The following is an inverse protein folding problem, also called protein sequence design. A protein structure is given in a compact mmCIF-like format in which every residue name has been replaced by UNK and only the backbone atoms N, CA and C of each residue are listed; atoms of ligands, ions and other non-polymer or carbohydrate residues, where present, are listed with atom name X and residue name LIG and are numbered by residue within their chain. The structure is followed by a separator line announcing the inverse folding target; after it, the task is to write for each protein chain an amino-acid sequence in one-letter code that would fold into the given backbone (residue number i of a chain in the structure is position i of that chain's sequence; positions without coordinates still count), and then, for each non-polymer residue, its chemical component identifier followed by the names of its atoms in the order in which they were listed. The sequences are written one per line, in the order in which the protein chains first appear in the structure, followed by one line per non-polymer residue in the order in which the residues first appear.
data_IF_462666508307
#
_entry.id   IF_462666508307
#
_cell.length_a   1.000
_cell.length_b   1.000
_cell.length_c   1.000
_cell.angle_alpha   90.00
_cell.angle_beta   90.00
_cell.angle_gamma   90.00
#
_symmetry.space_group_name_H-M   'P 1'
#
loop_
_entity.id
_entity.type
_entity.pdbx_description
1 polymer ?
#
# COMPACT_ATOMS: atom_id res chain seq x y z
N UNK A 1 6.31 -18.03 -25.62
CA UNK A 1 5.43 -17.85 -24.66
C UNK A 1 4.43 -16.73 -25.08
N UNK A 2 3.65 -16.58 -24.35
CA UNK A 2 2.10 -15.67 -24.61
C UNK A 2 2.57 -14.09 -24.35
N UNK A 3 2.68 -13.02 -25.04
CA UNK A 3 3.32 -12.07 -24.10
C UNK A 3 2.24 -11.67 -23.37
N UNK A 4 2.71 -10.81 -22.10
CA UNK A 4 1.24 -10.43 -20.98
C UNK A 4 2.32 -9.95 -20.20
N UNK A 5 1.61 -8.88 -19.49
CA UNK A 5 2.04 -7.97 -18.48
C UNK A 5 2.14 -8.62 -17.37
N UNK A 6 1.91 -9.84 -16.90
CA UNK A 6 2.40 -10.64 -15.90
C UNK A 6 3.82 -10.83 -15.83
N UNK A 7 3.92 -11.20 -14.90
CA UNK A 7 5.86 -11.38 -14.93
C UNK A 7 6.10 -12.82 -14.74
N UNK A 8 5.06 -13.58 -14.05
CA UNK A 8 4.80 -15.06 -14.16
C UNK A 8 5.66 -15.40 -13.29
N UNK A 9 5.98 -14.90 -12.31
CA UNK A 9 7.15 -15.40 -11.22
C UNK A 9 6.48 -14.75 -9.51
N UNK A 10 6.40 -15.83 -8.71
CA UNK A 10 5.79 -15.07 -7.34
C UNK A 10 7.10 -15.77 -6.55
N UNK A 11 7.61 -15.22 -5.50
CA UNK A 11 8.78 -15.35 -4.00
C UNK A 11 7.64 -16.07 -2.83
N UNK A 12 8.04 -17.48 -2.88
CA UNK A 12 7.38 -17.57 -1.07
C UNK A 12 8.02 -17.56 -0.55
N UNK A 13 8.64 -17.16 0.86
CA UNK A 13 9.59 -16.62 1.38
C UNK A 13 9.00 -17.13 3.29
N UNK A 14 9.96 -18.37 3.67
CA UNK A 14 9.42 -19.01 4.87
C UNK A 14 10.62 -18.24 6.00
N UNK A 15 10.06 -17.41 6.46
CA UNK A 15 10.72 -16.77 7.54
C UNK A 15 11.27 -17.93 8.83
N UNK A 16 10.68 -18.95 8.73
CA UNK A 16 11.10 -19.68 9.87
C UNK A 16 12.54 -20.64 9.52
N UNK A 17 12.89 -21.08 8.34
CA UNK A 17 13.96 -21.64 7.75
C UNK A 17 15.05 -21.12 6.77
N UNK A 18 14.44 -19.62 6.19
CA UNK A 18 15.38 -19.08 5.76
C UNK A 18 14.80 -19.48 4.08
N UNK A 19 13.87 -20.13 3.99
CA UNK A 19 14.00 -20.46 2.87
C UNK A 19 13.22 -19.96 1.78
N UNK A 20 13.49 -19.61 0.52
CA UNK A 20 13.25 -18.42 -0.49
C UNK A 20 13.28 -19.44 -1.86
N UNK A 21 11.83 -19.65 -2.08
CA UNK A 21 11.18 -20.65 -3.32
C UNK A 21 10.90 -19.90 -4.47
N UNK A 22 11.00 -19.52 -5.69
CA UNK A 22 10.36 -19.11 -6.58
C UNK A 22 9.79 -20.09 -7.53
N UNK A 23 7.81 -19.06 -7.46
CA UNK A 23 7.36 -20.51 -7.97
C UNK A 23 6.58 -19.22 -9.30
N UNK A 24 5.91 -20.14 -10.10
CA UNK A 24 4.89 -19.76 -11.34
C UNK A 24 3.77 -19.34 -10.79
N UNK A 25 3.35 -17.79 -11.18
CA UNK A 25 2.21 -17.52 -11.38
C UNK A 25 1.03 -18.77 -12.00
N UNK A 26 0.06 -19.33 -11.06
CA UNK A 26 -0.68 -19.83 -11.98
C UNK A 26 -1.89 -18.67 -12.96
N UNK A 27 -1.27 -19.35 -14.44
CA UNK A 27 -2.06 -18.21 -15.13
C UNK A 27 -3.64 -18.18 -15.55
N UNK A 28 -3.75 -19.61 -15.55
CA UNK A 28 -5.33 -20.01 -15.24
C UNK A 28 -5.85 -19.18 -14.44
N UNK A 29 -5.58 -19.40 -12.60
CA UNK A 29 -6.43 -18.84 -11.50
C UNK A 29 -6.00 -17.06 -12.04
N UNK A 30 -5.09 -16.39 -12.64
CA UNK A 30 -4.49 -15.18 -12.90
C UNK A 30 -5.76 -14.88 -14.12
N UNK A 31 -6.18 -15.28 -15.05
CA UNK A 31 -7.35 -15.57 -16.06
C UNK A 31 -8.63 -15.22 -15.21
N UNK A 32 -8.91 -15.79 -14.57
CA UNK A 32 -10.30 -15.86 -13.36
C UNK A 32 -10.56 -15.01 -12.47
N UNK A 33 -9.46 -14.39 -11.98
CA UNK A 33 -9.34 -13.31 -11.05
C UNK A 33 -8.24 -12.20 -11.53
N UNK A 34 -7.76 -11.96 -12.37
CA UNK A 34 -7.35 -10.83 -12.56
C UNK A 34 -5.82 -10.63 -11.79
N UNK A 35 -6.41 -10.13 -10.70
CA UNK A 35 -5.09 -9.60 -9.83
C UNK A 35 -5.31 -9.09 -8.60
N UNK A 36 -4.20 -7.95 -8.02
CA UNK A 36 -4.89 -7.56 -6.81
C UNK A 36 -5.26 -8.52 -5.83
N UNK A 37 -6.44 -8.12 -5.39
CA UNK A 37 -7.77 -8.31 -4.36
C UNK A 37 -8.01 -10.48 -4.92
N UNK A 38 -8.61 -9.88 -6.67
CA UNK A 38 -9.12 -11.08 -6.99
C UNK A 38 -7.85 -12.19 -6.86
N UNK A 39 -7.05 -12.37 -7.44
CA UNK A 39 -5.99 -13.12 -7.12
C UNK A 39 -5.44 -13.21 -6.00
N UNK A 40 -4.65 -12.61 -5.09
CA UNK A 40 -4.64 -12.81 -3.96
C UNK A 40 -5.24 -13.49 -3.09
N UNK A 41 -7.12 -13.11 -2.77
CA UNK A 41 -7.96 -13.91 -2.54
C UNK A 41 -7.98 -15.01 -2.97
N UNK A 42 -7.74 -15.42 -3.88
CA UNK A 42 -7.71 -17.29 -5.09
C UNK A 42 -6.66 -17.89 -4.44
N UNK A 43 -5.74 -16.82 -4.16
CA UNK A 43 -3.82 -17.62 -3.40
C UNK A 43 -4.52 -17.60 -2.13
N UNK A 44 -4.95 -17.41 -1.45
CA UNK A 44 -4.92 -17.20 0.48
C UNK A 44 -6.50 -18.26 0.96
N UNK A 45 -6.93 -18.30 -0.10
CA UNK A 45 -7.63 -19.49 -0.20
C UNK A 45 -7.14 -21.11 -0.41
N UNK A 46 -5.99 -21.37 -1.13
CA UNK A 46 -5.45 -22.28 -1.69
C UNK A 46 -4.69 -22.72 -0.59
N UNK A 47 -4.29 -21.88 0.11
CA UNK A 47 -2.89 -22.15 1.48
C UNK A 47 -4.00 -22.34 2.24
N UNK A 48 -5.17 -22.39 2.53
CA UNK A 48 -5.58 -23.40 3.44
C UNK A 48 -6.17 -22.37 4.87
N UNK A 49 -5.85 -21.58 5.03
CA UNK A 49 -5.67 -20.66 6.27
C UNK A 49 -6.98 -20.13 6.97
N UNK A 50 -7.96 -20.91 6.63
CA UNK A 50 -9.33 -20.67 7.15
C UNK A 50 -9.16 -21.25 9.51
N UNK A 51 -8.64 -21.98 9.30
CA UNK A 51 -8.65 -22.62 10.36
C UNK A 51 -7.42 -21.84 11.07
N UNK A 52 -6.52 -21.26 10.95
CA UNK A 52 -5.51 -20.52 11.37
C UNK A 52 -5.32 -20.01 12.12
N UNK A 53 -4.82 -19.40 13.11
CA UNK A 53 -4.75 -18.43 14.43
C UNK A 53 -4.00 -17.25 13.13
N UNK A 54 -4.60 -15.76 12.81
CA UNK A 54 -3.99 -14.97 12.21
C UNK A 54 -2.76 -14.14 13.09
N UNK A 55 -2.26 -13.96 13.67
CA UNK A 55 -1.31 -14.45 14.61
C UNK A 55 -0.13 -15.17 14.99
N UNK A 56 -0.05 -16.09 13.98
CA UNK A 56 0.59 -17.10 14.12
C UNK A 56 1.43 -17.70 12.97
N UNK A 57 2.67 -18.15 13.04
CA UNK A 57 3.54 -18.38 12.04
C UNK A 57 2.89 -19.13 10.93
N UNK A 58 1.81 -19.82 10.86
CA UNK A 58 1.23 -20.86 9.70
C UNK A 58 0.20 -19.67 8.81
N UNK A 59 -0.36 -18.18 9.67
CA UNK A 59 -0.69 -17.38 8.93
C UNK A 59 -0.16 -17.13 7.47
N UNK A 60 -0.40 -16.65 6.16
CA UNK A 60 0.54 -16.50 5.49
C UNK A 60 0.01 -14.48 5.22
N UNK A 61 0.48 -14.29 5.03
CA UNK A 61 1.07 -12.31 4.21
C UNK A 61 1.35 -12.54 2.75
N UNK A 62 0.28 -12.41 2.13
CA UNK A 62 0.64 -12.31 0.68
C UNK A 62 0.71 -10.23 0.35
N UNK A 63 1.52 -10.16 -0.63
CA UNK A 63 1.79 -8.82 -0.99
C UNK A 63 1.86 -9.42 -3.04
N UNK A 64 0.09 -8.90 -3.26
CA UNK A 64 -0.23 -8.49 -4.54
C UNK A 64 -0.36 -7.91 -5.43
N UNK A 65 0.12 -7.68 -6.88
CA UNK A 65 -0.03 -6.72 -7.64
C UNK A 65 -1.09 -7.40 -8.73
N UNK A 66 -1.49 -6.25 -9.96
CA UNK A 66 -2.32 -6.47 -10.64
C UNK A 66 -1.56 -6.81 -12.23
N UNK A 67 -2.12 -6.95 -12.96
CA UNK A 67 -1.82 -6.79 -14.72
C UNK A 67 -0.91 -5.66 -15.17
N UNK A 68 -1.86 -4.46 -14.47
CA UNK A 68 -1.71 -2.89 -15.07
C UNK A 68 -0.51 -2.31 -14.27
N UNK A 69 -0.12 -3.12 -13.09
CA UNK A 69 0.89 -2.42 -11.73
C UNK A 69 2.15 -2.21 -12.83
N UNK A 70 2.62 -1.17 -12.50
CA UNK A 70 3.98 -1.34 -12.76
C UNK A 70 3.77 -0.58 -14.77
N UNK A 71 2.96 -0.86 -15.17
CA UNK A 71 2.47 -0.23 -16.51
C UNK A 71 2.77 1.01 -16.86
N UNK A 72 2.53 1.86 -18.14
CA UNK A 72 1.87 3.07 -18.60
C UNK A 72 1.14 3.58 -18.10
N UNK A 73 -0.42 2.53 -17.75
CA UNK A 73 -1.38 2.90 -17.20
C UNK A 73 -1.44 3.89 -16.41
N UNK A 74 -2.55 4.54 -16.23
CA UNK A 74 -2.51 5.87 -15.44
C UNK A 74 -3.08 5.33 -14.13
N UNK A 75 -2.53 5.78 -12.53
CA UNK A 75 -2.86 4.75 -11.42
C UNK A 75 -2.61 3.59 -11.25
N UNK A 76 -1.64 3.39 -11.53
CA UNK A 76 -0.65 1.43 -12.37
C UNK A 76 0.09 1.04 -10.87
N UNK A 77 0.06 1.93 -9.80
CA UNK A 77 1.03 1.87 -8.66
C UNK A 77 0.21 0.86 -7.64
N UNK A 78 -0.81 0.66 -7.66
CA UNK A 78 -1.11 -0.64 -6.57
C UNK A 78 -1.07 -1.33 -6.35
N UNK A 79 -0.82 -2.14 -5.15
CA UNK A 79 -0.74 -3.75 -4.66
C UNK A 79 -1.66 -3.62 -3.70
N UNK A 80 -1.99 -4.95 -3.27
CA UNK A 80 -2.90 -5.30 -2.60
C UNK A 80 -2.00 -6.36 -1.24
N UNK A 81 -2.05 -6.27 0.15
CA UNK A 81 -2.16 -7.08 1.14
C UNK A 81 -2.90 -7.95 1.05
N UNK A 82 -2.69 -9.47 1.41
CA UNK A 82 -3.87 -10.11 1.37
C UNK A 82 -3.19 -11.12 2.71
N UNK A 83 -4.43 -11.82 3.75
CA UNK A 83 -3.96 -12.33 4.60
C UNK A 83 -5.21 -12.73 5.41
N UNK A 84 -5.17 -13.73 6.31
CA UNK A 84 -6.34 -13.58 7.21
C UNK A 84 -5.84 -12.39 8.46
N UNK A 85 -7.52 -11.87 8.47
CA UNK A 85 -7.11 -10.65 9.49
C UNK A 85 -7.30 -11.14 10.83
N UNK A 86 -6.32 -10.62 11.74
CA UNK A 86 -6.56 -10.89 13.54
C UNK A 86 -7.74 -10.00 14.23
N UNK A 87 -8.30 -8.69 13.39
CA UNK A 87 -9.36 -8.36 13.96
C UNK A 87 -10.43 -8.87 13.33
N UNK A 88 -10.87 -9.46 11.99
CA UNK A 88 -12.25 -9.99 12.17
C UNK A 88 -12.20 -11.01 11.61
N UNK A 89 -10.77 -11.97 11.94
CA UNK A 89 -10.91 -13.58 11.68
C UNK A 89 -10.94 -13.78 9.88
N UNK A 90 -11.65 -12.96 9.00
CA UNK A 90 -12.02 -13.37 8.08
C UNK A 90 -10.78 -12.39 7.11
N UNK A 91 -11.05 -12.52 5.63
CA UNK A 91 -10.06 -12.55 4.65
C UNK A 91 -9.77 -10.83 4.61
N UNK A 92 -8.78 -10.74 4.95
CA UNK A 92 -8.15 -9.34 5.10
C UNK A 92 -7.42 -8.57 3.42
N UNK A 93 -8.17 -7.78 2.74
CA UNK A 93 -7.79 -7.19 1.80
C UNK A 93 -7.27 -6.08 1.67
N UNK A 94 -6.05 -5.88 1.79
CA UNK A 94 -5.91 -4.02 1.91
C UNK A 94 -4.76 -3.57 1.20
N UNK A 95 -5.18 -2.51 0.41
CA UNK A 95 -4.90 -1.84 -0.77
C UNK A 95 -4.03 -1.09 -0.31
N UNK A 96 -2.84 -0.65 -0.42
CA UNK A 96 -1.92 0.52 -0.86
C UNK A 96 -1.46 1.32 -2.11
N UNK A 97 -1.27 2.53 -2.42
CA UNK A 97 -0.44 3.55 -3.41
C UNK A 97 1.07 3.44 -3.08
N UNK A 98 0.89 4.85 -3.63
CA UNK A 98 2.81 5.00 -3.65
C UNK A 98 3.37 4.18 -5.15
N UNK A 99 4.76 3.59 -4.89
CA UNK A 99 5.49 3.42 -5.90
C UNK A 99 6.14 1.75 -5.54
N UNK A 100 5.71 1.28 -4.48
CA UNK A 100 6.51 -0.07 -3.69
C UNK A 100 5.76 -1.24 -4.96
N UNK A 101 4.39 -1.09 -5.45
CA UNK A 101 4.20 -2.18 -5.75
C UNK A 101 4.78 -2.21 -7.46
N UNK A 102 4.84 -1.03 -8.12
CA UNK A 102 5.57 -0.91 -9.50
C UNK A 102 7.02 -1.86 -9.39
N UNK A 103 7.61 -1.65 -8.32
CA UNK A 103 8.83 -1.62 -8.01
C UNK A 103 9.18 -2.93 -8.05
N UNK A 104 8.18 -3.68 -7.17
CA UNK A 104 7.77 -5.09 -7.04
C UNK A 104 8.21 -5.68 -8.72
N UNK A 105 7.26 -5.30 -9.53
CA UNK A 105 6.88 -5.94 -10.98
C UNK A 105 8.48 -5.45 -11.60
N UNK A 106 8.57 -4.29 -11.61
CA UNK A 106 9.74 -3.90 -12.10
C UNK A 106 11.08 -4.98 -11.66
N UNK A 107 11.02 -5.46 -10.36
CA UNK A 107 12.08 -6.39 -9.76
C UNK A 107 11.61 -7.73 -10.42
N UNK A 108 11.03 -7.79 -10.90
CA UNK A 108 10.15 -9.26 -12.08
C UNK A 108 9.32 -9.94 -11.22
N UNK A 109 8.60 -9.16 -10.05
CA UNK A 109 7.62 -10.45 -9.63
C UNK A 109 5.87 -9.93 -9.57
N UNK A 110 5.34 -10.67 -9.68
CA UNK A 110 3.65 -10.58 -9.73
C UNK A 110 3.39 -10.21 -8.27
N UNK A 111 3.76 -11.34 -7.43
CA UNK A 111 3.21 -11.67 -5.56
C UNK A 111 4.96 -12.09 -5.06
N UNK A 112 4.24 -11.67 -3.67
CA UNK A 112 5.55 -12.11 -2.46
C UNK A 112 4.61 -12.70 -1.65
N UNK A 113 4.85 -14.11 -1.18
CA UNK A 113 4.51 -14.69 -0.16
C UNK A 113 5.12 -14.97 0.81
N UNK A 114 4.65 -14.70 2.25
CA UNK A 114 5.55 -14.50 3.51
C UNK A 114 5.13 -15.31 4.64
N UNK A 115 5.42 -16.62 4.85
CA UNK A 115 5.09 -17.39 5.62
C UNK A 115 6.14 -18.03 6.41
N UNK A 116 5.94 -18.23 8.28
CA UNK A 116 6.49 -18.58 9.29
C UNK A 116 6.68 -17.58 9.72
N UNK A 117 7.58 -17.77 10.70
CA UNK A 117 7.81 -16.49 11.55
C UNK A 117 9.21 -16.62 12.25
N UNK A 118 10.11 -15.55 11.87
CA UNK A 118 11.68 -14.95 12.39
C UNK A 118 12.17 -15.57 13.63
N UNK A 119 13.23 -16.23 14.13
CA UNK A 119 13.32 -16.57 15.32
C UNK A 119 13.49 -14.46 15.90
N UNK A 120 14.49 -13.60 15.54
CA UNK A 120 14.72 -12.12 15.91
C UNK A 120 14.15 -11.67 14.08
N UNK A 121 14.08 -10.16 14.81
CA UNK A 121 13.46 -9.39 14.09
C UNK A 121 14.49 -9.19 12.22
N UNK A 122 14.06 -9.34 11.34
CA UNK A 122 14.42 -9.40 9.84
C UNK A 122 13.54 -8.36 8.98
N UNK A 123 14.26 -7.61 7.95
CA UNK A 123 13.84 -7.52 6.92
C UNK A 123 13.71 -8.13 5.21
N UNK A 124 13.37 -8.21 4.85
CA UNK A 124 13.53 -8.72 3.10
C UNK A 124 13.82 -7.44 2.41
N UNK A 125 15.25 -7.67 1.97
CA UNK A 125 15.55 -6.88 0.86
C UNK A 125 15.36 -7.98 -0.65
N UNK A 126 14.78 -6.69 -1.73
CA UNK A 126 14.67 -7.22 -2.89
C UNK A 126 15.53 -6.63 -3.89
N UNK A 127 16.39 -7.14 -4.56
CA UNK A 127 17.45 -6.43 -5.30
C UNK A 127 17.05 -7.38 -7.00
N UNK A 128 16.17 -7.29 -7.85
CA UNK A 128 15.73 -7.74 -8.78
C UNK A 128 15.32 -8.94 -8.98
N UNK A 129 16.00 -10.11 -8.99
CA UNK A 129 15.71 -11.85 -8.83
C UNK A 129 16.44 -11.58 -7.57
N UNK A 130 17.18 -11.59 -7.07
CA UNK A 130 17.76 -11.37 -5.95
C UNK A 130 17.33 -11.28 -4.47
N UNK A 131 17.00 -11.90 -3.99
CA UNK A 131 16.23 -11.75 -2.34
C UNK A 131 17.12 -12.64 -1.07
N UNK A 132 16.58 -11.59 -0.34
CA UNK A 132 17.86 -11.83 1.04
C UNK A 132 16.91 -11.83 2.06
N UNK A 133 17.16 -12.18 3.26
CA UNK A 133 16.70 -11.93 4.70
C UNK A 133 17.25 -11.58 5.17
N UNK A 134 17.34 -10.37 6.16
CA UNK A 134 18.57 -9.71 6.91
C UNK A 134 18.25 -8.99 8.18
N UNK A 135 19.66 -9.10 9.17
CA UNK A 135 18.70 -8.54 10.24
C UNK A 135 17.90 -7.32 10.24
N UNK A 136 17.14 -6.89 11.24
CA UNK A 136 16.70 -5.58 10.95
C UNK A 136 16.18 -5.34 12.67
N UNK A 137 16.88 -5.67 13.70
CA UNK A 137 16.99 -4.88 15.16
C UNK A 137 17.30 -3.82 15.49
N UNK A 138 18.11 -2.56 14.62
CA UNK A 138 18.39 -2.02 15.13
C UNK A 138 17.37 -0.53 14.35
N UNK A 139 16.40 -1.30 13.51
CA UNK A 139 15.39 -0.61 12.78
C UNK A 139 13.96 -1.18 13.82
N UNK A 140 13.86 -1.41 14.56
CA UNK A 140 12.58 -2.27 15.61
C UNK A 140 12.64 -0.46 15.95
N UNK A 141 11.27 -0.30 17.18
CA UNK A 141 10.80 1.03 17.45
C UNK A 141 10.69 2.29 16.45
N UNK A 142 11.48 2.27 15.68
CA UNK A 142 11.50 3.56 14.41
C UNK A 142 9.54 3.61 13.95
N UNK A 143 9.51 4.64 13.95
CA UNK A 143 8.37 5.10 13.46
C UNK A 143 8.59 4.99 11.74
N UNK A 144 7.37 5.26 10.99
CA UNK A 144 7.79 4.41 9.39
C UNK A 144 8.29 5.37 8.69
N UNK A 145 8.27 6.59 8.67
CA UNK A 145 8.83 7.91 7.91
C UNK A 145 10.84 7.54 8.19
N UNK A 146 10.78 7.91 9.54
CA UNK A 146 12.41 7.44 10.13
C UNK A 146 13.22 5.72 9.63
N UNK A 147 12.26 4.64 9.34
CA UNK A 147 12.29 3.43 9.19
C UNK A 147 12.90 3.68 7.73
N UNK A 148 11.80 3.99 6.44
CA UNK A 148 12.32 4.42 5.50
C UNK A 148 13.71 5.12 4.98
N UNK A 149 13.62 6.19 5.91
CA UNK A 149 15.02 7.16 5.70
C UNK A 149 16.16 6.43 5.90
N UNK A 150 16.31 5.48 6.98
CA UNK A 150 17.62 4.81 7.82
C UNK A 150 17.63 3.82 6.58
N UNK A 151 16.65 2.76 5.85
CA UNK A 151 16.85 1.57 4.72
C UNK A 151 17.07 2.88 3.67
N UNK A 152 16.87 3.69 3.15
CA UNK A 152 17.75 4.32 2.07
C UNK A 152 19.02 5.04 2.36
N UNK A 153 19.60 4.81 3.35
CA UNK A 153 20.80 4.86 4.06
C UNK A 153 21.49 3.93 3.49
N UNK A 154 21.63 2.36 3.26
CA UNK A 154 21.73 1.03 2.80
C UNK A 154 21.15 0.57 1.71
N UNK A 155 19.93 0.88 1.55
CA UNK A 155 19.69 0.74 -0.21
C UNK A 155 18.85 1.94 -0.88
N UNK A 156 19.83 2.97 -1.40
CA UNK A 156 19.42 4.37 -1.60
C UNK A 156 18.56 4.33 -3.08
N UNK A 157 18.28 3.32 -3.77
CA UNK A 157 17.45 3.50 -4.88
C UNK A 157 16.04 2.34 -4.57
N UNK A 158 16.09 1.93 -3.50
CA UNK A 158 14.75 0.89 -2.92
C UNK A 158 13.55 2.35 -2.82
N UNK A 159 12.27 1.84 -2.65
CA UNK A 159 11.20 1.66 -2.01
C UNK A 159 11.04 0.88 -0.93
N UNK A 160 10.63 1.68 0.01
CA UNK A 160 10.93 0.64 0.96
C UNK A 160 8.89 0.47 1.80
N UNK A 161 8.86 -0.49 2.40
CA UNK A 161 7.62 -0.72 3.04
C UNK A 161 7.89 -1.57 4.40
N UNK A 162 7.11 -1.06 5.31
CA UNK A 162 7.36 -1.14 6.92
C UNK A 162 6.52 -1.44 7.41
N UNK A 163 6.72 -1.72 8.56
CA UNK A 163 5.73 -1.28 9.95
C UNK A 163 6.37 -0.37 11.25
N UNK A 164 5.41 0.28 11.74
CA UNK A 164 5.61 1.09 12.81
C UNK A 164 5.68 0.25 14.08
N UNK A 165 6.16 0.80 15.64
CA UNK A 165 5.51 0.29 16.51
C UNK A 165 4.36 -0.47 16.67
N UNK A 166 2.75 0.01 16.52
CA UNK A 166 2.06 -0.62 16.17
C UNK A 166 2.10 -1.68 16.09
N UNK A 167 2.55 -2.27 14.59
CA UNK A 167 2.50 -3.52 14.29
C UNK A 167 3.84 -4.58 14.80
N UNK A 168 4.84 -3.49 15.50
CA UNK A 168 5.68 -4.44 16.45
C UNK A 168 5.14 -5.57 17.59
N UNK A 169 4.16 -3.97 17.83
CA UNK A 169 3.54 -4.40 19.20
C UNK A 169 2.37 -5.08 19.43
N UNK A 170 1.62 -5.52 18.02
CA UNK A 170 0.68 -6.27 17.08
C UNK A 170 -0.94 -5.72 17.75
N UNK A 171 -0.66 -4.45 17.31
CA UNK A 171 -1.97 -3.58 17.33
C UNK A 171 -2.69 -3.94 16.33
N UNK A 172 -3.94 -4.83 16.83
CA UNK A 172 -4.88 -4.89 15.37
C UNK A 172 -5.57 -3.53 14.44
N UNK A 173 -5.42 -2.67 14.64
CA UNK A 173 -5.26 -1.05 14.04
C UNK A 173 -4.28 -1.21 13.13
N UNK A 174 -3.11 -1.66 13.36
CA UNK A 174 -1.47 -1.25 12.83
C UNK A 174 -1.93 -1.69 11.15
N UNK A 175 -1.18 -0.62 10.39
CA UNK A 175 -1.15 -0.57 8.99
C UNK A 175 0.12 -1.08 8.58
N UNK A 176 0.44 -1.34 7.26
CA UNK A 176 1.73 -1.62 6.64
C UNK A 176 2.01 -0.43 5.73
N UNK A 177 3.26 0.59 6.17
CA UNK A 177 3.14 1.74 5.36
C UNK A 177 4.35 1.09 4.29
N UNK A 178 4.12 2.13 3.29
CA UNK A 178 4.98 2.37 2.17
C UNK A 178 5.23 3.86 1.62
N UNK A 179 6.51 4.04 0.88
CA UNK A 179 6.70 5.13 0.33
C UNK A 179 6.64 6.48 1.58
N UNK A 180 6.45 5.90 2.47
CA UNK A 180 6.56 6.85 3.90
C UNK A 180 5.25 7.60 4.27
N UNK A 181 4.42 7.34 2.96
CA UNK A 181 3.11 8.02 3.66
C UNK A 181 1.76 7.44 3.04
N UNK A 182 2.12 6.20 2.78
CA UNK A 182 1.05 5.25 1.76
C UNK A 182 0.92 4.56 2.71
N UNK A 183 -0.23 4.20 3.20
CA UNK A 183 -0.71 2.69 3.87
C UNK A 183 -1.80 1.98 3.23
N UNK A 184 -1.27 0.25 3.71
CA UNK A 184 -2.40 -0.64 3.72
C UNK A 184 -2.83 -1.06 5.09
N UNK A 185 -4.05 0.46 5.18
CA UNK A 185 -4.65 0.66 6.39
C UNK A 185 -5.18 -0.14 7.19
N UNK A 186 -6.59 -0.91 6.68
CA UNK A 186 -7.46 -1.70 6.83
C UNK A 186 -7.12 -3.70 7.35
N UNK A 187 -7.43 -3.92 8.41
CA UNK A 187 -7.93 -5.49 8.92
C UNK A 187 -6.85 -5.51 9.70
N UNK A 188 -6.06 -5.02 10.36
CA UNK A 188 -4.87 -5.28 10.94
C UNK A 188 -3.88 -5.74 10.46
N UNK A 189 -3.66 -5.63 9.13
CA UNK A 189 -2.46 -6.29 8.36
C UNK A 189 -1.03 -5.76 9.02
N UNK A 190 -0.85 -5.21 9.28
CA UNK A 190 0.52 -4.63 10.16
C UNK A 190 0.94 -5.59 11.20
N UNK A 191 -0.32 -6.11 12.16
CA UNK A 191 -0.25 -6.81 13.10
C UNK A 191 0.22 -8.49 12.40
N UNK A 192 -0.12 -8.61 11.69
CA UNK A 192 0.53 -10.03 11.01
C UNK A 192 1.41 -10.10 10.48
N UNK A 193 2.06 -8.82 9.78
CA UNK A 193 3.45 -8.69 9.73
C UNK A 193 4.49 -8.53 10.67
N UNK A 194 4.19 -8.28 12.03
CA UNK A 194 4.98 -7.80 13.40
C UNK A 194 4.83 -9.40 13.63
N UNK A 195 3.78 -10.37 13.78
CA UNK A 195 3.66 -11.22 14.09
C UNK A 195 4.91 -12.37 13.49
N UNK A 196 5.32 -11.76 12.60
CA UNK A 196 6.48 -12.09 11.71
C UNK A 196 7.50 -11.92 12.13
N UNK A 197 7.46 -11.31 13.04
CA UNK A 197 8.81 -10.24 13.11
C UNK A 197 9.93 -9.80 11.72
N UNK A 198 8.65 -9.36 11.13
CA UNK A 198 9.07 -8.94 10.02
C UNK A 198 9.07 -7.38 9.82
N UNK A 199 9.89 -6.27 9.72
CA UNK A 199 10.23 -5.06 10.09
C UNK A 199 9.67 -4.41 9.04
N UNK A 200 10.39 -4.87 7.89
CA UNK A 200 10.50 -3.84 6.26
C UNK A 200 9.98 -5.30 5.09
N UNK A 201 10.23 -5.18 3.82
CA UNK A 201 10.56 -4.98 2.82
C UNK A 201 10.75 -4.29 1.67
N UNK A 202 11.99 -4.39 0.90
CA UNK A 202 12.92 -3.48 0.44
C UNK A 202 13.06 -4.04 -0.92
N UNK A 203 12.81 -2.47 -1.67
CA UNK A 203 12.57 -3.12 -3.23
C UNK A 203 12.94 -2.20 -4.49
N UNK A 204 14.49 -2.98 -4.74
CA UNK A 204 15.24 -2.05 -5.98
C UNK A 204 15.07 -2.73 -6.88
N UNK A 205 14.87 -2.14 -8.12
CA UNK A 205 14.59 -2.78 -9.65
C UNK A 205 15.66 -1.76 -10.49
N UNK A 206 16.32 -2.35 -11.32
CA UNK A 206 17.29 -1.85 -12.59
C UNK A 206 16.23 -1.36 -13.76
N UNK A 207 15.23 -2.34 -14.13
CA UNK A 207 13.98 -1.97 -14.82
C UNK A 207 13.03 -1.03 -14.14
N UNK A 208 12.27 -0.45 -14.79
CA UNK A 208 11.62 1.14 -14.63
C UNK A 208 10.16 1.27 -15.58
N UNK A 209 9.85 -0.15 -16.03
CA UNK A 209 8.61 -0.27 -16.89
C UNK A 209 8.22 -1.99 -17.07
N UNK A 210 7.19 -2.07 -16.99
CA UNK A 210 6.20 -3.56 -17.55
C UNK A 210 5.95 -3.28 -18.61
N UNK A 211 6.42 -4.20 -19.57
CA UNK A 211 5.65 -4.35 -21.06
C UNK A 211 4.07 -4.28 -21.31
N UNK A 212 3.35 -4.65 -21.72
CA UNK A 212 2.50 -4.35 -21.82
C UNK A 212 2.11 -5.55 -23.19
N UNK A 213 1.02 -6.30 -23.05
CA UNK A 213 0.51 -7.48 -24.39
C UNK A 213 0.86 -6.86 -25.37
N UNK A 214 -0.25 -5.41 -25.66
CA UNK A 214 0.43 -4.12 -26.89
C UNK A 214 0.47 -2.74 -26.39
N UNK A 215 1.47 -2.14 -26.80
CA UNK A 215 1.75 -0.78 -26.02
C UNK A 215 1.07 -0.03 -27.22
N UNK A 216 0.35 -0.09 -28.70
CA UNK A 216 -0.49 0.78 -29.23
C UNK A 216 -2.00 0.81 -28.48
N UNK A 217 -2.76 -0.43 -28.03
CA UNK A 217 -3.88 -0.77 -27.55
C UNK A 217 -3.88 -0.13 -25.73
N UNK A 218 -3.20 -0.21 -25.43
CA UNK A 218 -2.46 0.25 -23.88
C UNK A 218 -3.01 2.21 -24.29
N UNK A 219 -1.51 2.99 -25.70
CA UNK A 219 -1.76 3.66 -25.41
C UNK A 219 -3.02 4.86 -25.84
N UNK A 220 -4.13 4.39 -26.81
CA UNK A 220 -5.65 4.37 -26.95
C UNK A 220 -5.82 4.22 -25.43
N UNK A 221 -6.19 3.23 -25.44
CA UNK A 221 -6.96 3.07 -23.44
C UNK A 221 -6.61 4.47 -22.58
N UNK A 222 -5.00 4.90 -22.64
CA UNK A 222 -4.82 6.03 -21.56
C UNK A 222 -5.37 7.43 -22.35
N UNK A 223 -5.30 7.49 -23.40
CA UNK A 223 -5.60 8.65 -24.16
C UNK A 223 -7.06 9.27 -23.76
N UNK A 224 -8.34 7.70 -23.90
CA UNK A 224 -9.66 7.91 -23.27
C UNK A 224 -9.81 7.48 -21.85
N UNK A 225 -8.75 7.03 -21.08
CA UNK A 225 -8.38 7.82 -19.75
C UNK A 225 -8.22 9.02 -19.12
N UNK A 226 -7.43 9.55 -19.74
CA UNK A 226 -6.64 11.13 -19.47
C UNK A 226 -7.90 12.33 -20.02
N UNK A 227 -9.08 11.97 -20.85
CA UNK A 227 -9.78 12.62 -21.16
C UNK A 227 -11.20 12.29 -20.58
N UNK A 228 -11.00 11.37 -19.59
CA UNK A 228 -11.96 10.95 -18.61
C UNK A 228 -11.59 11.76 -17.10
N UNK A 229 -10.68 11.80 -16.76
CA UNK A 229 -10.02 12.41 -15.80
C UNK A 229 -10.00 13.54 -16.02
N UNK A 230 -9.92 14.06 -17.23
CA UNK A 230 -10.00 15.95 -17.03
C UNK A 230 -11.44 16.51 -17.27
N UNK A 231 -12.24 15.97 -17.81
CA UNK A 231 -13.81 15.54 -18.15
C UNK A 231 -14.56 15.84 -16.76
N UNK A 232 -14.02 14.72 -15.20
CA UNK A 232 -14.72 14.73 -14.62
C UNK A 232 -14.00 16.01 -13.03
N UNK A 233 -15.03 16.20 -12.69
CA UNK A 233 -14.31 17.56 -12.18
C UNK A 233 -13.75 16.91 -10.65
N UNK A 234 -13.97 16.19 -10.28
CA UNK A 234 -13.41 15.47 -9.06
C UNK A 234 -12.04 15.33 -9.09
N UNK A 235 -11.93 14.39 -10.63
CA UNK A 235 -10.26 14.26 -10.65
C UNK A 235 -9.64 15.15 -11.79
N UNK A 236 -10.47 16.43 -12.07
CA UNK A 236 -9.38 17.47 -12.69
C UNK A 236 -9.31 18.64 -11.71
N UNK A 237 -10.50 18.75 -10.75
CA UNK A 237 -10.07 19.99 -9.92
C UNK A 237 -10.41 19.61 -8.28
N UNK A 238 -10.86 18.69 -7.96
CA UNK A 238 -11.56 18.57 -6.27
C UNK A 238 -9.97 17.97 -5.91
N UNK A 239 -9.91 16.94 -6.68
CA UNK A 239 -8.55 15.87 -5.69
C UNK A 239 -7.46 16.58 -5.99
N UNK A 240 -6.61 17.01 -7.14
CA UNK A 240 -5.80 18.05 -7.39
C UNK A 240 -5.59 18.98 -6.29
N UNK A 241 -6.77 20.02 -6.00
CA UNK A 241 -6.64 21.17 -5.65
C UNK A 241 -6.42 21.06 -4.12
N UNK A 242 -7.58 20.12 -3.49
CA UNK A 242 -7.82 19.98 -2.04
C UNK A 242 -7.20 18.23 -1.37
N UNK A 243 -6.68 17.61 -2.29
CA UNK A 243 -6.69 15.92 -1.71
C UNK A 243 -7.78 15.38 -1.36
N UNK A 244 -7.98 14.50 -0.87
CA UNK A 244 -9.04 13.73 -0.19
C UNK A 244 -9.61 14.34 0.77
N UNK A 245 -8.97 15.35 1.62
CA UNK A 245 -9.68 16.49 2.25
C UNK A 245 -10.92 16.86 1.80
N UNK A 246 -10.97 17.05 0.86
CA UNK A 246 -12.05 17.41 0.14
C UNK A 246 -13.56 17.09 0.58
N UNK A 247 -13.35 15.96 1.06
CA UNK A 247 -14.50 15.18 1.69
C UNK A 247 -14.82 15.99 2.51
N UNK A 248 -14.06 16.48 3.75
CA UNK A 248 -14.77 16.60 5.05
C UNK A 248 -15.96 18.00 4.83
N UNK A 249 -15.81 18.82 3.98
CA UNK A 249 -17.25 19.91 4.43
C UNK A 249 -17.94 19.29 3.31
N UNK A 250 -17.95 18.39 2.39
CA UNK A 250 -18.89 17.42 1.45
C UNK A 250 -19.72 16.86 2.51
N UNK A 251 -18.85 15.87 3.38
CA UNK A 251 -19.21 14.64 4.03
C UNK A 251 -20.08 15.47 5.41
N UNK A 252 -19.25 16.49 6.01
CA UNK A 252 -19.75 17.13 7.08
C UNK A 252 -21.13 18.01 6.82
N UNK A 253 -21.33 18.73 5.34
CA UNK A 253 -22.25 19.52 5.19
C UNK A 253 -23.55 18.23 4.83
N UNK A 254 -23.96 17.01 4.89
CA UNK A 254 -24.72 16.21 4.70
C UNK A 254 -25.17 15.51 5.53
N UNK A 255 -24.19 15.76 6.47
CA UNK A 255 -24.49 15.38 8.05
C UNK A 255 -24.07 13.52 8.14
N UNK A 256 -23.05 13.41 7.85
CA UNK A 256 -22.39 12.00 7.64
C UNK A 256 -20.94 11.86 8.47
N UNK A 257 -20.85 13.20 8.97
CA UNK A 257 -19.37 13.21 9.41
C UNK A 257 -19.02 12.78 10.87
N UNK A 258 -18.19 11.55 10.70
CA UNK A 258 -17.85 10.79 12.63
C UNK A 258 -17.95 11.76 13.25
N UNK A 259 -18.51 11.82 14.59
CA UNK A 259 -18.17 12.99 15.22
C UNK A 259 -18.50 12.35 16.97
N UNK A 260 -17.79 12.76 17.78
CA UNK A 260 -17.88 12.16 19.09
C UNK A 260 -18.14 10.70 19.35
N UNK A 261 -17.10 9.87 18.64
CA UNK A 261 -17.30 8.17 18.62
C UNK A 261 -19.32 8.19 17.95
N UNK A 262 -19.55 8.52 16.94
CA UNK A 262 -21.06 8.49 16.07
C UNK A 262 -21.74 9.17 17.16
N UNK A 263 -21.79 10.12 18.25
CA UNK A 263 -22.62 10.53 18.88
C UNK A 263 -23.23 11.78 18.20
N UNK A 264 -22.51 11.94 17.39
CA UNK A 264 -22.87 13.20 16.12
C UNK A 264 -22.68 12.61 15.12
N UNK A 265 -23.50 13.25 13.82
CA UNK A 265 -23.10 13.21 12.05
C UNK A 265 -22.41 14.40 12.04
N UNK A 266 -22.41 15.70 12.25
CA UNK A 266 -22.16 17.05 12.34
C UNK A 266 -20.95 17.00 13.45
N UNK A 267 -19.76 17.91 12.74
CA UNK A 267 -18.63 18.57 13.50
C UNK A 267 -18.18 19.69 13.00
N UNK A 268 -18.73 21.03 14.12
CA UNK A 268 -18.95 22.08 14.12
C UNK A 268 -17.54 23.32 13.82
N UNK A 269 -16.55 22.48 13.99
CA UNK A 269 -15.48 22.76 13.84
C UNK A 269 -14.95 21.96 12.29
N UNK A 270 -15.43 21.26 11.70
CA UNK A 270 -15.34 20.65 10.33
C UNK A 270 -13.92 21.44 9.26
N UNK A 271 -14.28 23.09 9.19
CA UNK A 271 -14.12 23.79 8.43
C UNK A 271 -11.95 23.81 9.01
N UNK A 272 -11.82 24.06 10.29
CA UNK A 272 -9.97 24.00 10.78
C UNK A 272 -9.64 22.70 10.37
N UNK A 273 -10.20 21.69 9.86
CA UNK A 273 -9.60 20.06 9.56
C UNK A 273 -9.88 20.28 7.83
N UNK A 274 -10.75 21.08 7.28
CA UNK A 274 -11.10 21.00 5.94
C UNK A 274 -9.62 20.95 4.86
N UNK A 275 -9.93 20.27 3.33
CA UNK A 275 -8.84 20.56 2.42
C UNK A 275 -9.01 21.98 1.99
N UNK A 276 -9.98 22.85 2.04
CA UNK A 276 -9.85 24.46 1.84
C UNK A 276 -8.52 25.03 3.11
N UNK A 277 -8.37 24.57 4.14
CA UNK A 277 -8.04 25.07 5.17
C UNK A 277 -6.71 24.85 4.98
N UNK A 278 -6.54 23.13 4.93
CA UNK A 278 -5.01 22.59 4.46
C UNK A 278 -4.40 23.00 3.88
N UNK A 279 -5.07 23.47 1.84
CA UNK A 279 -5.01 24.19 1.12
C UNK A 279 -4.18 25.89 1.41
N UNK A 280 -4.96 26.17 2.36
CA UNK A 280 -4.77 27.88 2.35
C UNK A 280 -3.55 28.11 3.30
N UNK A 281 -3.46 27.16 4.24
CA UNK A 281 -2.68 27.07 5.22
C UNK A 281 -1.43 26.38 5.06
N UNK A 282 -1.25 25.20 4.73
CA UNK A 282 -0.35 24.33 4.79
C UNK A 282 0.39 24.04 3.64
N UNK A 283 -0.28 23.76 2.57
CA UNK A 283 -0.04 22.89 1.50
C UNK A 283 1.44 23.39 0.84
N UNK A 284 2.64 22.44 0.45
CA UNK A 284 3.80 23.45 0.12
C UNK A 284 3.63 22.80 -1.36
N UNK A 285 3.21 21.53 -1.84
CA UNK A 285 2.94 20.84 -3.12
C UNK A 285 2.31 19.78 -3.05
N UNK A 286 1.74 19.19 -4.47
CA UNK A 286 0.60 17.51 -4.56
C UNK A 286 1.93 16.76 -4.46
N UNK A 287 1.61 15.93 -4.03
CA UNK A 287 2.56 14.17 -4.32
C UNK A 287 1.33 13.36 -5.19
N UNK A 288 1.99 12.16 -5.69
CA UNK A 288 1.57 11.15 -6.64
C UNK A 288 2.04 10.15 -6.75
N UNK A 289 1.10 9.18 -6.70
CA UNK A 289 1.46 7.99 -6.99
C UNK A 289 2.25 7.49 -7.94
N UNK A 290 2.29 6.62 -8.43
CA UNK A 290 3.30 6.19 -9.82
C UNK A 290 2.25 5.85 -11.04
N UNK A 291 2.66 6.78 -11.71
CA UNK A 291 1.68 6.77 -12.96
C UNK A 291 0.39 7.99 -12.92
N UNK A 292 0.27 8.33 -11.69
CA UNK A 292 -1.04 9.28 -11.15
C UNK A 292 -0.82 10.38 -11.74
N UNK A 293 -2.49 10.61 -12.19
CA UNK A 293 -2.26 12.29 -12.73
C UNK A 293 -3.47 12.56 -12.06
N UNK A 294 -3.81 12.17 -11.11
CA UNK A 294 -4.35 13.40 -10.33
C UNK A 294 -3.74 13.78 -9.12
N UNK A 295 -2.95 13.12 -8.26
CA UNK A 295 -1.82 14.06 -7.60
C UNK A 295 -2.69 14.51 -6.42
N UNK A 296 -3.14 13.43 -5.74
CA UNK A 296 -4.19 13.91 -4.27
C UNK A 296 -3.50 14.01 -2.94
N UNK A 297 -2.96 13.25 -3.24
CA UNK A 297 -1.19 13.40 -1.96
C UNK A 297 -0.92 14.63 -1.90
N UNK A 298 -1.23 14.99 -0.48
CA UNK A 298 -0.36 16.71 0.27
C UNK A 298 1.04 16.49 0.73
N UNK A 299 1.72 17.30 0.47
CA UNK A 299 3.14 17.91 0.91
C UNK A 299 2.80 18.77 1.69
N UNK A 300 2.98 19.44 3.27
CA UNK A 300 2.48 20.07 3.92
C UNK A 300 3.65 20.81 4.55
N UNK A 301 3.46 22.04 5.22
CA UNK A 301 4.65 22.59 6.15
C UNK A 301 3.73 22.63 7.56
N UNK A 302 3.78 22.34 8.56
CA UNK A 302 3.25 23.00 9.90
C UNK A 302 4.63 23.10 10.70
N UNK A 303 4.58 24.37 10.92
CA UNK A 303 5.27 24.98 12.29
C UNK A 303 6.90 24.37 11.99
N UNK A 304 7.17 24.23 10.24
CA UNK A 304 8.44 24.60 9.80
C UNK A 304 8.95 22.91 9.39
N UNK A 305 7.75 22.09 9.88
CA UNK A 305 8.29 20.91 9.61
C UNK A 305 7.14 20.18 8.55
N UNK A 306 8.11 19.77 7.13
CA UNK A 306 7.89 19.09 6.52
C UNK A 306 7.45 17.62 5.91
N UNK A 307 6.06 17.47 5.41
CA UNK A 307 5.94 16.31 6.01
C UNK A 307 4.83 15.43 4.95
N UNK A 308 4.08 14.39 4.65
CA UNK A 308 3.19 14.01 4.26
C UNK A 308 1.47 14.73 5.20
N UNK A 309 1.03 15.38 4.13
CA UNK A 309 -0.31 15.62 4.48
C UNK A 309 -1.26 14.79 4.94
N UNK A 310 -2.34 14.83 5.61
CA UNK A 310 -3.37 13.44 6.27
C UNK A 310 -3.95 13.03 5.03
N UNK A 311 -4.69 12.75 5.03
CA UNK A 311 -5.88 12.06 3.46
C UNK A 311 -6.95 12.26 4.78
N UNK A 312 -8.31 12.27 4.13
CA UNK A 312 -9.09 12.20 5.02
C UNK A 312 -10.05 11.74 6.28
N UNK A 313 -9.81 10.38 6.04
CA UNK A 313 -9.45 9.38 6.90
C UNK A 313 -9.22 9.32 8.44
N UNK A 314 -7.94 10.00 8.73
CA UNK A 314 -6.72 10.20 9.71
C UNK A 314 -7.97 11.82 9.91
N UNK A 315 -8.18 12.85 8.94
CA UNK A 315 -9.13 13.68 9.59
C UNK A 315 -10.25 13.72 10.79
N UNK A 316 -11.23 12.78 9.99
CA UNK A 316 -12.04 11.99 10.78
C UNK A 316 -12.18 11.57 11.79
N UNK A 317 -11.41 10.80 11.79
CA UNK A 317 -10.84 9.71 13.12
C UNK A 317 -10.00 10.36 13.92
N UNK A 318 -8.98 11.08 13.84
CA UNK A 318 -8.44 11.75 14.69
C UNK A 318 -8.91 13.24 14.98
N UNK A 319 -9.70 14.18 14.31
CA UNK A 319 -10.50 15.18 14.96
C UNK A 319 -11.90 14.76 15.02
N UNK A 320 -12.50 14.70 14.16
CA UNK A 320 -14.37 15.34 14.88
C UNK A 320 -14.45 14.03 15.52
N UNK A 321 -14.18 12.69 15.44
CA UNK A 321 -14.67 11.54 16.00
C UNK A 321 -13.68 11.19 17.43
N UNK A 322 -12.83 12.07 17.97
CA UNK A 322 -12.15 11.56 19.32
C UNK A 322 -12.29 12.85 20.16
#
# INVERSE_FOLDING_TARGET
SMKTSYMGKLARINLTTGQINVESVDLDLAKKFIGGRGLGTAMLYEEGVAKVEPLSADNKLIYVTGPMTGTASPTAGRYMVVTKSPLTGMIACSNSGGVWGAKLKYAGWDAIIVEGKAKSWVYINIDDDKIEILPAEKYVGMLSEACDEEFKKVHPNASVLNIGPAGEHLSLLAAIMNDKDRAAGRSGVGAVMGSKNLKAITVTASKNAVEPYSADMLKEAMKTCLLKFKENPVTHEGLPTYGTAVLVNIVNNIGTFPTNNWQSSYYDKADDISGETLKEKYLVKNHYCHRCQIGCGRVVNIDGKIAGGPEYEPLWAYGGNC
#
